data_IF_721982142749
#
_entry.id   IF_721982142749
#
_cell.length_a   1.000
_cell.length_b   1.000
_cell.length_c   1.000
_cell.angle_alpha   90.00
_cell.angle_beta   90.00
_cell.angle_gamma   90.00
#
_symmetry.space_group_name_H-M   'P 1'
#
loop_
_entity.id
_entity.type
_entity.pdbx_description
1 polymer ?
#
# COMPACT_ATOMS: atom_id res chain seq x y z
N UNK A 1 -8.78 15.16 -7.58
CA UNK A 1 -8.30 14.43 -7.35
C UNK A 1 -9.02 13.07 -8.39
N UNK A 2 -8.24 11.78 -8.56
CA UNK A 2 -9.26 10.82 -9.01
C UNK A 2 -9.49 10.00 -8.13
N UNK A 3 -10.29 9.01 -8.73
CA UNK A 3 -11.15 8.28 -8.07
C UNK A 3 -11.23 6.09 -9.13
N UNK A 4 -11.33 5.55 -8.26
CA UNK A 4 -10.83 4.46 -8.60
C UNK A 4 -12.01 3.41 -8.13
N UNK A 5 -12.92 2.94 -8.71
CA UNK A 5 -14.03 2.13 -8.39
C UNK A 5 -13.71 0.79 -8.90
N UNK A 6 -13.65 -0.21 -7.53
CA UNK A 6 -13.89 -1.69 -8.01
C UNK A 6 -14.58 -2.25 -7.81
N UNK A 7 -14.92 -3.24 -8.73
CA UNK A 7 -16.73 -4.18 -8.26
C UNK A 7 -16.43 -5.43 -8.59
N UNK A 8 -16.54 -6.21 -7.30
CA UNK A 8 -16.34 -7.64 -6.92
C UNK A 8 -17.35 -8.48 -6.14
N UNK A 9 -16.79 -9.40 -6.58
CA UNK A 9 -18.45 -10.33 -5.95
C UNK A 9 -18.55 -10.48 -4.49
N UNK A 10 -19.83 -10.66 -3.92
CA UNK A 10 -20.19 -10.41 -2.59
C UNK A 10 -19.64 -11.31 -1.85
N UNK A 11 -18.84 -12.52 -2.22
CA UNK A 11 -18.50 -13.82 -1.41
C UNK A 11 -16.59 -13.73 -0.96
N UNK A 12 -16.32 -12.92 -1.81
CA UNK A 12 -15.13 -12.67 -1.42
C UNK A 12 -14.33 -12.15 -0.32
N UNK A 13 -15.07 -11.18 0.16
CA UNK A 13 -14.56 -11.15 1.49
C UNK A 13 -14.83 -12.20 2.37
N UNK A 14 -15.75 -12.91 2.24
CA UNK A 14 -15.59 -14.30 2.77
C UNK A 14 -14.88 -15.19 2.94
N UNK A 15 -14.85 -15.40 1.64
CA UNK A 15 -13.06 -16.45 1.30
C UNK A 15 -12.00 -15.97 1.53
N UNK A 16 -11.56 -15.08 2.16
CA UNK A 16 -10.67 -14.22 1.82
C UNK A 16 -10.47 -14.50 3.80
N UNK A 17 -11.72 -14.85 4.53
CA UNK A 17 -11.88 -14.40 5.23
C UNK A 17 -11.73 -13.48 6.47
N UNK A 18 -12.39 -12.51 6.03
CA UNK A 18 -11.95 -10.79 6.25
C UNK A 18 -13.60 -10.61 6.12
N UNK A 19 -13.71 -9.42 6.64
CA UNK A 19 -15.27 -8.42 6.49
C UNK A 19 -15.12 -7.67 5.40
N UNK A 20 -15.74 -7.07 5.16
CA UNK A 20 -16.23 -6.69 3.90
C UNK A 20 -15.32 -5.17 3.89
N UNK A 21 -15.24 -4.12 5.03
CA UNK A 21 -13.91 -3.19 5.60
C UNK A 21 -12.76 -3.60 5.35
N UNK A 22 -12.41 -4.63 5.79
CA UNK A 22 -11.08 -5.44 5.94
C UNK A 22 -10.54 -5.98 4.48
N UNK A 23 -11.39 -6.53 3.99
CA UNK A 23 -11.02 -6.96 2.64
C UNK A 23 -10.54 -5.67 1.92
N UNK A 24 -11.10 -4.53 1.76
CA UNK A 24 -10.88 -3.33 0.73
C UNK A 24 -9.81 -2.44 0.93
N UNK A 25 -9.66 -2.60 2.47
CA UNK A 25 -8.12 -1.91 3.02
C UNK A 25 -7.01 -3.01 2.40
N UNK A 26 -7.31 -4.48 3.01
CA UNK A 26 -6.26 -5.55 1.94
C UNK A 26 -5.96 -5.16 0.49
N UNK A 27 -7.43 -4.98 -0.06
CA UNK A 27 -6.83 -4.43 -1.42
C UNK A 27 -6.06 -3.38 -1.92
N UNK A 28 -6.52 -2.00 -0.59
CA UNK A 28 -5.90 -0.75 -1.43
C UNK A 28 -4.13 -1.07 -0.81
N UNK A 29 -3.95 -1.82 0.35
CA UNK A 29 -2.82 -2.26 0.60
C UNK A 29 -2.08 -2.72 -0.11
N UNK A 30 -2.72 -3.95 -1.09
CA UNK A 30 -1.60 -4.59 -2.23
C UNK A 30 -1.86 -3.71 -3.05
N UNK A 31 -2.40 -3.09 -3.42
CA UNK A 31 -2.04 -1.71 -4.57
C UNK A 31 -1.12 -1.49 -4.60
N UNK A 32 -0.91 -0.69 -3.22
CA UNK A 32 -0.05 0.35 -2.76
C UNK A 32 1.43 -0.10 -2.43
N UNK A 33 1.07 -1.73 -2.13
CA UNK A 33 2.26 -2.68 -1.84
C UNK A 33 2.89 -3.41 -3.56
N UNK A 34 2.60 -3.53 -4.16
CA UNK A 34 2.66 -3.70 -5.52
C UNK A 34 3.18 -2.70 -6.41
N UNK A 35 2.47 -1.39 -5.91
CA UNK A 35 3.21 -0.13 -6.78
C UNK A 35 4.50 0.14 -6.64
N UNK A 36 4.50 -0.18 -5.30
CA UNK A 36 6.05 0.70 -5.14
C UNK A 36 6.96 -0.89 -4.77
N UNK A 37 6.67 -1.69 -4.73
CA UNK A 37 7.48 -2.94 -5.37
C UNK A 37 8.20 -3.38 -6.52
N UNK A 38 7.15 -2.58 -7.57
CA UNK A 38 7.35 -2.23 -8.79
C UNK A 38 8.03 -1.20 -9.68
N UNK A 39 8.28 -0.45 -8.29
CA UNK A 39 8.91 1.14 -8.39
C UNK A 39 8.41 2.08 -9.31
N UNK A 40 6.90 1.75 -9.26
CA UNK A 40 6.09 2.85 -9.88
C UNK A 40 5.84 3.95 -8.90
N UNK A 41 6.20 4.01 -7.34
CA UNK A 41 5.72 4.44 -6.74
C UNK A 41 7.03 4.81 -5.43
N UNK A 42 7.03 5.46 -4.96
CA UNK A 42 7.78 6.19 -3.84
C UNK A 42 6.72 5.34 -2.66
N UNK A 43 7.54 5.22 -1.39
CA UNK A 43 6.85 5.07 0.06
C UNK A 43 5.98 5.74 0.52
N UNK A 44 6.16 7.24 0.18
CA UNK A 44 5.30 8.30 0.80
C UNK A 44 3.94 8.41 -0.74
N UNK A 45 4.27 7.99 -1.42
CA UNK A 45 3.02 8.02 -3.01
C UNK A 45 2.11 7.17 -2.58
N UNK A 46 2.83 5.73 -2.47
CA UNK A 46 2.03 4.67 -2.24
C UNK A 46 1.10 4.70 -0.90
N UNK A 47 1.65 5.29 0.16
CA UNK A 47 1.01 4.79 1.09
C UNK A 47 0.07 6.08 1.46
N UNK A 48 0.05 7.02 0.39
CA UNK A 48 -1.43 8.12 0.29
C UNK A 48 -2.52 7.18 -0.54
N UNK A 49 -2.47 5.95 -1.09
CA UNK A 49 -3.07 5.08 -0.89
C UNK A 49 -3.99 4.44 -0.23
N UNK A 50 -3.52 4.66 0.89
CA UNK A 50 -3.99 4.12 2.30
C UNK A 50 -4.22 4.92 3.38
N UNK A 51 -5.47 4.66 4.03
CA UNK A 51 -4.94 5.69 5.37
C UNK A 51 -4.35 5.53 6.44
N UNK A 52 -3.26 5.58 6.06
CA UNK A 52 -2.18 5.53 6.88
C UNK A 52 -0.98 6.61 6.62
N UNK A 53 -0.02 6.50 7.91
CA UNK A 53 1.37 7.24 7.45
C UNK A 53 2.34 6.30 6.66
N UNK A 54 3.45 7.19 5.99
CA UNK A 54 4.31 6.12 5.21
C UNK A 54 4.99 5.28 6.15
N UNK A 55 5.52 5.82 7.39
CA UNK A 55 6.36 5.01 8.40
C UNK A 55 4.95 3.50 8.69
N UNK A 56 3.85 3.74 9.06
CA UNK A 56 3.10 2.88 9.21
C UNK A 56 3.21 1.98 7.99
N UNK A 57 3.03 2.54 6.64
CA UNK A 57 2.58 2.11 5.59
C UNK A 57 4.33 0.61 5.50
N UNK A 58 5.23 1.25 6.02
CA UNK A 58 6.55 0.70 5.94
C UNK A 58 6.56 -0.67 6.17
N UNK A 59 6.24 -0.46 7.70
CA UNK A 59 6.27 -1.37 8.77
C UNK A 59 5.39 -2.64 8.37
N UNK A 60 3.90 -2.16 7.73
CA UNK A 60 3.38 -3.27 7.29
C UNK A 60 3.60 -3.68 5.71
N UNK A 61 4.44 -3.26 4.70
CA UNK A 61 5.32 -3.89 4.02
C UNK A 61 5.58 -4.82 4.05
N UNK A 62 6.91 -4.57 5.33
CA UNK A 62 7.91 -5.42 5.90
C UNK A 62 6.87 -6.76 6.73
N UNK A 63 5.84 -6.33 7.50
CA UNK A 63 5.25 -8.04 7.55
C UNK A 63 4.19 -8.41 6.84
N UNK A 64 4.16 -8.25 5.20
CA UNK A 64 3.97 -8.59 4.39
C UNK A 64 5.29 -9.23 3.31
N UNK A 65 6.40 -9.27 4.08
CA UNK A 65 7.20 -9.61 3.02
C UNK A 65 7.51 -9.00 1.82
N UNK A 66 7.33 -7.71 1.89
CA UNK A 66 7.84 -6.71 0.61
C UNK A 66 9.15 -6.36 0.62
N UNK A 67 9.92 -6.48 0.12
CA UNK A 67 11.45 -5.85 0.47
C UNK A 67 11.46 -4.51 0.98
N UNK A 68 11.11 -4.08 1.67
CA UNK A 68 10.98 -2.19 1.79
C UNK A 68 12.30 -2.00 2.48
N UNK A 69 13.08 -3.29 2.69
CA UNK A 69 14.93 -2.69 3.48
C UNK A 69 15.46 -2.18 2.26
N UNK A 70 14.98 -2.28 0.60
CA UNK A 70 15.74 -1.94 -0.25
C UNK A 70 15.61 -0.38 -0.45
N UNK A 71 14.63 0.40 0.07
CA UNK A 71 14.93 1.36 -0.13
C UNK A 71 15.73 2.13 1.01
N UNK A 72 16.35 2.98 0.90
CA UNK A 72 17.34 3.44 1.06
C UNK A 72 17.71 4.62 1.03
N UNK A 73 18.65 5.12 1.85
CA UNK A 73 18.48 6.99 2.39
C UNK A 73 18.37 7.84 1.33
N UNK A 74 18.64 7.15 0.21
CA UNK A 74 18.55 8.18 -0.88
C UNK A 74 17.04 8.04 -1.20
N UNK A 75 16.43 6.63 -1.42
CA UNK A 75 15.10 7.26 -1.74
C UNK A 75 13.77 8.25 -0.52
N UNK A 76 14.21 7.42 0.57
CA UNK A 76 14.06 8.59 1.70
C UNK A 76 14.35 9.90 1.79
N UNK A 77 15.38 10.16 1.50
CA UNK A 77 15.86 11.62 1.02
C UNK A 77 14.75 12.51 0.01
N UNK A 78 14.80 11.50 -1.12
CA UNK A 78 13.79 12.04 -2.41
C UNK A 78 12.51 12.14 -1.82
N UNK A 79 12.09 11.30 -1.35
CA UNK A 79 10.83 11.62 -0.61
C UNK A 79 10.48 13.02 0.47
N UNK A 80 11.26 12.84 1.12
CA UNK A 80 11.22 13.95 2.09
C UNK A 80 11.92 15.48 1.33
N UNK A 81 12.69 15.41 0.61
CA UNK A 81 12.84 16.61 -0.54
C UNK A 81 11.59 17.05 -1.49
N UNK A 82 11.15 15.79 -1.47
CA UNK A 82 9.43 16.02 -2.86
C UNK A 82 8.23 16.20 -1.57
N UNK A 83 8.13 16.23 -0.60
CA UNK A 83 7.06 16.17 0.26
C UNK A 83 6.89 17.65 1.06
#
# INVERSE_FOLDING_TARGET
>A
MNTLVVEYPENLPDSAALSRQEFEHAMRLALAAKLFELGRLSSGQAAALVPTDRYSFLKTLHQLGVPAVDWNADEFDDEVANA
#
